data_IF_764288734515
#
_entry.id   IF_764288734515
#
_cell.length_a   1.000
_cell.length_b   1.000
_cell.length_c   1.000
_cell.angle_alpha   90.00
_cell.angle_beta   90.00
_cell.angle_gamma   90.00
#
_symmetry.space_group_name_H-M   'P 1'
#
loop_
_entity.id
_entity.type
_entity.pdbx_description
1 polymer ?
#
# COMPACT_ATOMS: atom_id res chain seq x y z
N UNK A 1 18.33 -16.10 8.76
CA UNK A 1 18.78 -16.25 7.62
C UNK A 1 20.44 -15.54 7.76
N UNK A 2 20.78 -13.92 8.66
CA UNK A 2 21.96 -13.90 8.68
C UNK A 2 22.91 -14.99 9.71
N UNK A 3 22.02 -15.46 10.88
CA UNK A 3 22.95 -16.28 11.47
C UNK A 3 23.76 -17.93 11.04
N UNK A 4 22.37 -18.27 9.71
CA UNK A 4 22.64 -19.20 8.99
C UNK A 4 23.95 -19.29 8.18
N UNK A 5 24.11 -17.93 7.58
CA UNK A 5 24.82 -17.57 6.73
C UNK A 5 26.39 -17.30 7.28
N UNK A 6 26.35 -16.57 8.60
CA UNK A 6 27.43 -16.58 9.24
C UNK A 6 28.15 -18.57 9.69
N UNK A 7 27.25 -19.00 10.17
CA UNK A 7 27.42 -20.17 10.79
C UNK A 7 28.09 -21.29 9.36
N UNK A 8 27.37 -20.88 8.28
CA UNK A 8 27.57 -21.45 6.32
C UNK A 8 27.40 -20.59 5.45
N UNK A 9 28.02 -20.00 5.05
CA UNK A 9 28.35 -18.66 3.89
C UNK A 9 27.99 -19.36 2.84
N UNK A 10 28.10 -20.78 2.84
CA UNK A 10 28.06 -21.94 1.45
C UNK A 10 26.82 -22.59 1.46
N UNK A 11 26.20 -22.16 2.40
CA UNK A 11 24.87 -22.53 2.65
C UNK A 11 23.75 -22.44 1.35
N UNK A 12 23.28 -23.34 0.42
CA UNK A 12 22.15 -23.07 -0.64
C UNK A 12 20.74 -22.19 0.26
N UNK A 13 20.78 -21.03 -0.01
CA UNK A 13 19.39 -20.37 0.58
C UNK A 13 18.74 -19.75 -0.47
N UNK A 14 17.53 -20.24 -0.19
CA UNK A 14 16.15 -19.78 -1.04
C UNK A 14 15.44 -18.57 -0.44
N UNK A 15 15.13 -17.58 -0.19
CA UNK A 15 14.08 -16.69 0.22
C UNK A 15 13.67 -15.63 -0.42
N UNK A 16 12.70 -15.51 -0.20
CA UNK A 16 11.73 -14.91 -0.57
C UNK A 16 10.98 -13.33 0.83
N UNK A 17 11.54 -12.21 0.72
CA UNK A 17 12.12 -11.18 1.90
C UNK A 17 11.21 -9.82 1.52
N UNK A 18 10.08 -10.20 1.15
CA UNK A 18 8.91 -9.22 1.00
C UNK A 18 8.94 -8.11 -0.14
N UNK A 19 8.01 -6.96 -0.07
CA UNK A 19 7.67 -6.19 -1.42
C UNK A 19 7.68 -4.80 -0.83
N UNK A 20 7.61 -3.83 -2.23
CA UNK A 20 7.28 -2.21 -1.40
C UNK A 20 6.18 -2.35 -3.29
N UNK A 21 5.72 -3.25 -3.02
CA UNK A 21 5.00 -3.02 -4.75
C UNK A 21 3.93 -2.40 -5.07
N UNK A 22 3.88 -2.06 -6.35
CA UNK A 22 3.04 -0.71 -6.49
C UNK A 22 2.08 -1.09 -8.01
N UNK A 23 0.86 -0.19 -7.74
CA UNK A 23 0.04 -0.48 -9.04
C UNK A 23 -0.10 0.79 -10.08
N UNK A 24 0.37 1.22 -11.06
CA UNK A 24 0.57 2.44 -11.65
C UNK A 24 -0.99 2.68 -12.92
N UNK A 25 -1.43 3.61 -12.06
CA UNK A 25 -2.89 3.79 -12.92
C UNK A 25 -2.73 4.90 -14.18
N UNK A 26 -2.69 4.42 -15.50
CA UNK A 26 -2.48 5.48 -16.36
C UNK A 26 -4.18 6.24 -16.42
N UNK A 27 -3.78 7.29 -17.08
CA UNK A 27 -4.71 8.37 -18.04
C UNK A 27 -5.71 7.65 -18.40
N UNK A 28 -5.25 6.30 -19.22
CA UNK A 28 -6.19 5.76 -20.12
C UNK A 28 -6.95 4.98 -19.77
N UNK A 29 -6.54 4.87 -18.03
CA UNK A 29 -7.39 3.26 -17.56
C UNK A 29 -8.55 3.54 -17.23
N UNK A 30 -9.82 2.12 -17.34
CA UNK A 30 -10.45 2.17 -16.36
C UNK A 30 -10.95 2.21 -14.94
N UNK A 31 -10.97 3.50 -14.85
CA UNK A 31 -11.28 4.28 -13.35
C UNK A 31 -11.85 3.17 -12.25
N UNK A 32 -13.13 2.79 -12.68
CA UNK A 32 -13.56 2.16 -11.73
C UNK A 32 -13.45 0.80 -11.35
N UNK A 33 -12.55 0.07 -12.45
CA UNK A 33 -11.78 -1.35 -12.15
C UNK A 33 -10.53 -0.91 -11.62
N UNK A 34 -9.64 -0.23 -12.28
CA UNK A 34 -8.44 0.48 -11.05
C UNK A 34 -9.25 0.42 -9.76
N UNK A 35 -9.87 1.36 -9.28
CA UNK A 35 -9.98 1.56 -8.19
C UNK A 35 -10.19 -0.05 -7.35
N UNK A 36 -11.99 -0.98 -7.78
CA UNK A 36 -11.27 -2.16 -7.38
C UNK A 36 -10.11 -3.00 -7.19
N UNK A 37 -9.51 -2.97 -8.21
CA UNK A 37 -8.10 -4.05 -8.40
C UNK A 37 -7.16 -3.77 -7.26
N UNK A 38 -6.86 -1.61 -6.99
CA UNK A 38 -6.16 -1.49 -6.05
C UNK A 38 -6.68 -2.02 -4.45
N UNK A 39 -7.86 -1.52 -3.99
CA UNK A 39 -8.28 -1.46 -2.93
C UNK A 39 -7.90 -3.15 -2.46
N UNK A 40 -8.40 -4.21 -3.56
CA UNK A 40 -8.50 -5.43 -3.02
C UNK A 40 -7.23 -5.77 -2.97
N UNK A 41 -5.91 -5.42 -3.73
CA UNK A 41 -4.50 -5.78 -3.74
C UNK A 41 -3.86 -5.37 -2.45
N UNK A 42 -4.51 -4.08 -2.19
CA UNK A 42 -4.03 -3.14 -0.52
C UNK A 42 -4.37 -3.19 0.23
N UNK A 43 -5.78 -3.89 0.62
CA UNK A 43 -6.27 -4.11 1.99
C UNK A 43 -7.06 -5.71 2.60
N UNK A 44 -6.90 -6.56 1.47
CA UNK A 44 -7.36 -8.01 1.42
C UNK A 44 -5.95 -8.66 2.59
N UNK A 45 -6.37 -8.91 3.30
CA UNK A 45 -5.62 -9.71 4.46
C UNK A 45 -4.76 -8.87 5.37
N UNK A 46 -5.54 -7.65 5.49
CA UNK A 46 -4.97 -6.46 6.17
C UNK A 46 -3.73 -6.14 5.52
N UNK A 47 -3.61 -6.00 4.22
CA UNK A 47 -2.16 -5.71 3.75
C UNK A 47 -0.86 -6.90 4.28
N UNK A 48 -1.88 -7.33 4.81
CA UNK A 48 -0.13 -8.03 5.45
C UNK A 48 0.33 -9.55 4.14
N UNK A 49 0.48 -9.01 3.10
CA UNK A 49 0.97 -9.72 1.66
C UNK A 49 2.17 -9.70 1.25
N UNK A 50 3.53 -10.37 1.09
CA UNK A 50 4.45 -10.05 0.56
C UNK A 50 4.20 -9.27 -1.25
N UNK A 51 2.50 -9.55 -1.60
CA UNK A 51 2.58 -9.02 -2.64
C UNK A 51 1.44 -7.80 -3.20
N UNK A 52 1.20 -7.36 -1.40
CA UNK A 52 0.14 -6.28 -1.05
C UNK A 52 0.73 -4.93 -1.84
N UNK A 53 -0.16 -4.33 -2.81
CA UNK A 53 -0.25 -3.12 -3.43
C UNK A 53 0.22 -1.93 -2.10
N UNK A 54 1.59 -1.24 -1.63
CA UNK A 54 1.38 -0.45 -0.40
C UNK A 54 1.56 0.98 -1.25
N UNK A 55 1.91 0.92 -2.58
CA UNK A 55 1.84 2.13 -3.67
C UNK A 55 0.84 2.31 -4.41
N UNK A 56 0.20 3.36 -5.16
CA UNK A 56 -0.35 3.96 -5.86
C UNK A 56 0.15 4.71 -6.49
N UNK A 57 0.71 4.44 -8.05
CA UNK A 57 1.26 5.68 -8.62
C UNK A 57 0.05 5.98 -9.83
N UNK A 58 -0.47 7.23 -9.78
CA UNK A 58 -1.33 7.77 -10.83
C UNK A 58 -0.60 8.91 -11.35
N UNK A 59 -0.92 8.64 -12.62
CA UNK A 59 -0.67 9.89 -13.72
C UNK A 59 -1.41 11.23 -13.53
N UNK A 60 -0.59 12.01 -13.47
CA UNK A 60 -1.26 13.35 -13.62
C UNK A 60 -2.68 13.29 -13.52
N UNK A 61 -3.07 12.96 -15.10
CA UNK A 61 -4.48 13.47 -15.18
C UNK A 61 -5.46 12.30 -13.96
N UNK A 62 -5.33 10.96 -13.21
CA UNK A 62 -5.79 10.65 -12.65
C UNK A 62 -5.77 10.90 -10.92
N UNK A 63 -4.11 11.08 -10.69
CA UNK A 63 -4.02 12.05 -9.37
C UNK A 63 -5.26 13.02 -9.13
N UNK A 64 -5.03 14.09 -10.29
CA UNK A 64 -5.55 15.58 -10.45
C UNK A 64 -8.11 15.20 -10.25
N UNK A 65 -7.89 13.68 -10.82
CA UNK A 65 -9.36 13.95 -10.76
C UNK A 65 -9.91 13.43 -9.23
N UNK A 66 -10.84 14.53 -8.68
CA UNK A 66 -11.70 14.36 -7.40
C UNK A 66 -12.14 13.65 -7.55
N UNK A 67 -13.10 12.81 -8.50
CA UNK A 67 -13.94 12.03 -9.01
C UNK A 67 -13.06 10.38 -8.62
N UNK A 68 -12.16 10.53 -9.24
CA UNK A 68 -11.27 9.19 -8.69
C UNK A 68 -10.59 9.04 -7.40
N UNK A 69 -10.18 10.40 -6.84
CA UNK A 69 -10.12 10.18 -5.83
C UNK A 69 -11.14 9.95 -4.78
N UNK A 70 -12.41 10.45 -4.48
CA UNK A 70 -13.89 10.18 -4.19
C UNK A 70 -13.74 8.79 -4.00
N UNK A 71 -13.84 8.45 -5.03
CA UNK A 71 -14.58 7.24 -5.17
C UNK A 71 -13.29 6.19 -4.57
N UNK A 72 -12.21 5.71 -4.45
CA UNK A 72 -11.27 5.58 -4.11
C UNK A 72 -11.32 5.10 -2.46
N UNK A 73 -11.99 6.77 -1.63
CA UNK A 73 -12.13 6.57 -0.58
C UNK A 73 -13.29 6.43 -0.07
N UNK A 74 -14.40 6.41 -0.88
CA UNK A 74 -15.64 6.35 -0.32
C UNK A 74 -15.96 4.24 0.20
N UNK A 75 -15.13 3.77 -1.19
CA UNK A 75 -15.06 2.34 -1.40
C UNK A 75 -14.06 1.84 -0.51
N UNK A 76 -13.00 2.56 -0.07
CA UNK A 76 -12.05 1.91 0.86
C UNK A 76 -13.22 2.16 2.01
N UNK A 77 -13.88 3.08 2.61
CA UNK A 77 -14.28 3.41 3.62
C UNK A 77 -15.51 2.25 4.07
N UNK A 78 -16.01 1.84 3.00
CA UNK A 78 -17.17 1.02 2.82
C UNK A 78 -16.38 -0.37 3.94
N UNK A 79 -15.25 -0.70 3.79
CA UNK A 79 -14.75 -2.14 3.90
C UNK A 79 -15.00 -1.96 5.43
N UNK A 80 -15.39 -3.15 5.82
CA UNK A 80 -15.82 -3.81 7.05
C UNK A 80 -14.71 -4.50 7.92
N UNK A 81 -13.99 -4.02 9.02
CA UNK A 81 -13.13 -4.39 9.80
C UNK A 81 -13.26 -5.29 11.12
N UNK A 82 -12.93 -6.45 11.58
CA UNK A 82 -13.32 -7.33 12.72
C UNK A 82 -13.13 -8.20 12.22
N UNK A 83 -13.73 -8.93 13.23
CA UNK A 83 -13.83 -10.99 13.35
C UNK A 83 -13.63 -11.36 11.99
N UNK A 84 -12.54 -12.37 11.68
CA UNK A 84 -12.51 -12.96 10.63
C UNK A 84 -14.08 -14.43 10.33
N UNK A 85 -14.43 -14.65 11.71
CA UNK A 85 -15.61 -15.54 11.54
C UNK A 85 -17.17 -14.30 11.38
N UNK A 86 -16.94 -13.39 11.12
CA UNK A 86 -18.28 -12.32 10.79
C UNK A 86 -17.80 -12.10 9.20
N UNK A 87 -18.78 -13.05 8.56
CA UNK A 87 -18.70 -13.30 7.30
C UNK A 87 -18.99 -11.36 6.05
N UNK A 88 -19.09 -10.89 6.66
CA UNK A 88 -19.60 -9.57 6.69
C UNK A 88 -18.18 -8.32 6.35
N UNK A 89 -17.47 -8.90 7.30
CA UNK A 89 -15.97 -8.40 7.08
C UNK A 89 -14.90 -8.37 6.26
N UNK A 90 -14.31 -7.65 5.54
CA UNK A 90 -13.69 -7.85 4.92
C UNK A 90 -12.19 -7.37 4.75
N UNK A 91 -11.80 -7.20 6.08
CA UNK A 91 -10.27 -7.24 6.55
C UNK A 91 -10.66 -7.35 8.21
N UNK A 92 -9.35 -8.08 8.63
CA UNK A 92 -9.33 -9.23 9.58
C UNK A 92 -8.42 -8.55 10.17
N UNK A 93 -7.83 -9.17 11.63
CA UNK A 93 -6.98 -8.73 12.55
C UNK A 93 -5.41 -8.78 11.79
N UNK A 94 -4.25 -7.98 12.30
CA UNK A 94 -3.19 -8.13 12.40
C UNK A 94 -2.65 -8.92 12.54
N UNK A 95 -1.74 -9.51 12.71
CA UNK A 95 -1.05 -10.87 12.81
C UNK A 95 0.14 -10.47 14.20
N UNK A 96 0.49 -9.17 14.59
CA UNK A 96 1.16 -8.63 15.78
C UNK A 96 0.54 -6.79 15.69
N UNK A 97 0.78 -6.21 16.61
CA UNK A 97 0.90 -4.93 17.18
C UNK A 97 1.72 -4.08 15.97
N UNK A 98 1.28 -3.17 15.50
CA UNK A 98 2.02 -2.33 14.71
C UNK A 98 3.25 -1.60 15.92
N UNK A 99 4.48 -2.22 14.88
CA UNK A 99 5.82 -2.05 14.94
C UNK A 99 6.21 -0.91 14.75
N UNK A 100 7.53 -0.38 15.19
CA UNK A 100 8.12 1.29 15.26
C UNK A 100 8.12 1.31 13.85
N UNK A 101 8.38 0.83 12.84
CA UNK A 101 8.24 1.30 11.07
C UNK A 101 6.86 1.84 10.65
N UNK A 102 5.97 0.96 11.16
CA UNK A 102 4.48 1.14 11.27
C UNK A 102 3.80 2.59 12.00
N UNK A 103 4.12 2.28 13.11
CA UNK A 103 4.04 3.68 14.22
C UNK A 103 4.17 4.92 13.06
N UNK A 104 5.74 5.01 13.20
CA UNK A 104 6.64 5.78 12.35
C UNK A 104 5.61 6.39 10.84
N UNK A 105 5.22 5.22 10.18
CA UNK A 105 4.84 5.85 8.69
C UNK A 105 3.23 6.39 9.56
N UNK A 106 2.43 6.66 10.42
CA UNK A 106 1.37 6.55 10.98
C UNK A 106 1.74 8.12 11.58
N UNK A 107 2.70 8.41 12.35
CA UNK A 107 2.68 9.72 13.08
C UNK A 107 3.68 10.57 12.37
N UNK A 108 4.52 9.96 10.83
CA UNK A 108 4.88 11.30 10.49
C UNK A 108 4.00 11.43 9.16
N UNK A 109 3.88 12.84 9.10
CA UNK A 109 3.34 13.79 7.84
C UNK A 109 3.51 14.34 7.42
N UNK A 110 4.29 14.65 6.34
CA UNK A 110 4.70 15.76 5.94
C UNK A 110 3.92 17.03 5.35
N UNK A 111 4.53 18.00 5.25
CA UNK A 111 3.59 19.44 5.11
C UNK A 111 2.72 19.25 3.30
N UNK A 112 3.15 18.23 2.37
CA UNK A 112 3.04 18.24 1.37
C UNK A 112 2.16 16.72 1.61
N UNK A 113 1.93 16.00 2.50
CA UNK A 113 1.02 14.99 2.49
C UNK A 113 -0.08 15.37 2.90
N UNK A 114 -1.19 14.49 2.93
CA UNK A 114 -2.80 14.42 3.54
C UNK A 114 -2.98 12.98 3.97
N UNK A 115 -3.82 12.80 4.62
CA UNK A 115 -4.61 11.45 4.95
C UNK A 115 -5.83 12.28 4.54
N UNK A 116 -6.11 11.24 3.22
CA UNK A 116 -7.52 11.19 2.82
C UNK A 116 -8.36 10.19 3.99
N UNK A 117 -7.62 8.75 4.39
CA UNK A 117 -8.13 7.95 5.58
C UNK A 117 -6.98 7.98 6.30
N UNK A 118 -6.76 8.45 8.04
CA UNK A 118 -6.59 8.72 8.73
C UNK A 118 -6.15 7.24 9.54
N UNK A 119 -5.05 6.85 9.91
CA UNK A 119 -4.82 5.08 10.69
C UNK A 119 -5.73 5.13 11.98
N UNK A 120 -6.64 4.52 12.06
CA UNK A 120 -7.35 4.03 13.16
C UNK A 120 -7.49 2.62 13.68
N UNK A 121 -7.95 2.57 14.87
CA UNK A 121 -8.08 1.00 15.20
C UNK A 121 -9.87 1.13 15.32
N UNK A 122 -10.34 -0.39 15.21
CA UNK A 122 -11.81 -0.91 15.65
C UNK A 122 -11.27 -0.76 17.24
N UNK A 123 -11.85 -0.10 17.87
CA UNK A 123 -12.47 -0.12 19.55
C UNK A 123 -10.91 0.26 19.99
N UNK A 124 -9.89 0.98 19.96
CA UNK A 124 -8.85 1.12 20.30
C UNK A 124 -8.00 -0.22 20.54
N UNK A 125 -8.70 -1.33 19.67
CA UNK A 125 -7.35 -2.71 19.60
C UNK A 125 -6.03 -2.42 18.46
N UNK A 126 -5.21 -2.80 19.28
CA UNK A 126 -4.11 -2.60 18.26
C UNK A 126 -3.95 -3.27 17.18
N UNK A 127 -4.62 -4.83 16.85
CA UNK A 127 -4.73 -5.67 16.12
C UNK A 127 -5.86 -5.53 15.15
N UNK A 128 -7.12 -4.68 15.24
CA UNK A 128 -7.97 -4.30 14.59
C UNK A 128 -8.17 -3.27 13.86
N UNK A 129 -6.66 -2.87 13.16
CA UNK A 129 -6.50 -1.97 12.36
C UNK A 129 -7.31 -1.42 10.86
N UNK A 130 -7.96 -0.17 10.95
CA UNK A 130 -8.91 0.13 9.52
C UNK A 130 -7.82 0.43 8.52
N UNK A 131 -8.10 0.35 7.32
CA UNK A 131 -7.38 1.40 6.05
C UNK A 131 -7.37 2.13 6.38
N UNK A 132 -6.05 3.25 5.59
CA UNK A 132 -5.66 4.43 5.79
C UNK A 132 -4.77 4.56 4.53
N UNK A 133 -5.15 5.82 3.62
CA UNK A 133 -4.80 6.07 2.29
C UNK A 133 -4.19 7.73 2.76
N UNK A 134 -2.92 7.68 2.76
CA UNK A 134 -1.92 8.97 2.28
C UNK A 134 -2.01 9.84 0.82
N UNK A 135 -2.11 10.71 0.65
CA UNK A 135 -1.77 11.05 -0.84
C UNK A 135 -1.08 12.17 -0.27
N UNK A 136 0.12 12.63 -1.83
CA UNK A 136 1.26 13.48 -1.59
C UNK A 136 2.71 12.88 -1.57
N UNK A 137 2.35 11.37 -1.20
CA UNK A 137 4.16 11.05 -1.21
C UNK A 137 5.08 10.96 -2.24
N UNK A 138 6.38 11.12 -1.97
CA UNK A 138 7.03 12.02 -2.87
C UNK A 138 8.03 10.59 -2.81
N UNK A 139 9.15 10.67 -4.14
CA UNK A 139 10.29 9.53 -4.49
C UNK A 139 11.31 10.19 -3.00
N UNK A 140 11.51 8.65 -2.93
CA UNK A 140 12.87 8.64 -1.42
C UNK A 140 11.98 9.06 -0.18
N UNK A 141 10.58 9.25 -0.18
CA UNK A 141 9.85 9.31 1.30
C UNK A 141 10.05 8.19 2.05
N UNK A 142 9.78 7.82 3.46
CA UNK A 142 10.03 6.68 4.08
C UNK A 142 8.77 6.03 3.72
N UNK A 143 7.46 6.40 3.68
CA UNK A 143 6.48 5.08 3.17
C UNK A 143 6.88 5.14 1.53
N UNK A 144 7.29 5.24 0.97
CA UNK A 144 7.45 5.07 -0.66
C UNK A 144 8.47 3.66 -0.15
N UNK A 145 9.89 4.10 0.52
CA UNK A 145 10.92 2.89 0.81
C UNK A 145 10.81 2.17 1.92
N UNK A 146 9.85 1.95 2.27
CA UNK A 146 9.60 1.18 3.97
C UNK A 146 8.27 0.18 3.12
N UNK A 147 8.77 -1.07 3.43
CA UNK A 147 7.18 -2.28 3.75
C UNK A 147 6.74 -2.28 4.64
N UNK A 148 5.38 -1.46 4.99
CA UNK A 148 4.98 -1.36 6.19
C UNK A 148 3.87 -2.97 6.80
N UNK A 149 3.31 -3.75 5.96
CA UNK A 149 2.82 -5.15 5.91
C UNK A 149 1.14 -5.06 6.61
N UNK A 150 1.26 -3.89 6.66
CA UNK A 150 -0.41 -3.35 7.49
C UNK A 150 -1.13 -2.80 5.96
N UNK A 151 -2.58 -2.41 6.61
CA UNK A 151 -3.79 -2.15 5.61
C UNK A 151 -3.15 -0.35 5.28
N UNK A 152 -2.37 0.44 4.82
CA UNK A 152 -1.55 1.66 4.43
C UNK A 152 -1.38 1.46 3.24
N UNK A 153 -1.75 2.50 2.55
CA UNK A 153 -1.71 2.58 1.01
C UNK A 153 -1.02 4.27 1.01
N UNK A 154 -0.43 3.93 0.35
CA UNK A 154 0.56 5.52 -0.44
C UNK A 154 0.30 5.72 -1.29
N UNK A 155 0.04 7.04 -1.55
CA UNK A 155 -0.65 7.75 -2.78
C UNK A 155 0.07 8.25 -3.46
N UNK A 156 1.13 8.23 -4.84
CA UNK A 156 1.61 9.25 -5.08
C UNK A 156 1.46 9.92 -6.83
N UNK A 157 2.21 10.93 -7.61
CA UNK A 157 1.88 11.39 -8.42
C UNK A 157 2.97 11.05 -9.42
N UNK A 158 2.57 11.02 -10.56
CA UNK A 158 3.81 10.59 -11.77
C UNK A 158 3.02 11.95 -12.69
N UNK A 159 4.06 12.67 -13.80
CA UNK A 159 3.46 13.16 -14.80
C UNK A 159 3.58 12.50 -15.95
N UNK A 160 4.07 11.25 -16.00
CA UNK A 160 3.41 10.43 -17.06
C UNK A 160 3.77 8.64 -17.13
N UNK A 161 4.29 8.20 -17.77
CA UNK A 161 4.02 6.39 -17.51
C UNK A 161 5.49 6.25 -17.40
N UNK A 162 6.22 6.85 -17.73
CA UNK A 162 7.79 6.51 -17.90
C UNK A 162 8.23 7.29 -16.37
N UNK A 163 7.58 8.49 -15.98
CA UNK A 163 8.30 8.43 -14.38
C UNK A 163 7.28 7.76 -13.42
N UNK A 164 6.22 7.46 -13.78
CA UNK A 164 5.75 6.43 -13.07
C UNK A 164 6.21 5.13 -12.64
N UNK A 165 7.29 4.41 -13.94
CA UNK A 165 7.65 3.40 -13.78
C UNK A 165 9.29 3.71 -13.35
N UNK A 166 9.76 4.77 -13.44
CA UNK A 166 10.97 5.49 -12.41
C UNK A 166 10.75 5.75 -10.98
N UNK A 167 9.43 5.83 -10.27
CA UNK A 167 8.77 5.98 -9.45
C UNK A 167 9.19 4.37 -8.71
N UNK A 168 8.32 3.22 -9.37
CA UNK A 168 8.20 1.86 -9.05
C UNK A 168 9.73 1.37 -9.03
N UNK A 169 10.23 1.42 -10.01
CA UNK A 169 11.73 0.93 -10.17
C UNK A 169 12.69 1.59 -8.86
N UNK A 170 12.01 2.56 -8.19
CA UNK A 170 13.59 3.32 -7.20
C UNK A 170 13.16 2.52 -5.64
N UNK A 171 12.16 2.02 -5.47
CA UNK A 171 11.70 1.35 -3.63
C UNK A 171 12.92 0.58 -3.34
N UNK A 172 13.68 -0.09 -3.79
CA UNK A 172 14.92 -1.07 -3.46
C UNK A 172 14.72 -2.52 -3.81
N UNK A 173 12.97 -2.75 -4.18
CA UNK A 173 12.32 -3.92 -4.61
C UNK A 173 11.78 -4.54 -5.50
N UNK A 174 11.57 -5.77 -5.73
CA UNK A 174 10.95 -5.88 -7.02
C UNK A 174 10.24 -7.05 -7.04
N UNK A 175 9.39 -7.53 -6.50
CA UNK A 175 8.49 -8.89 -5.98
C UNK A 175 7.45 -8.72 -6.66
N UNK A 176 6.49 -7.90 -6.78
CA UNK A 176 5.05 -7.32 -7.39
C UNK A 176 5.09 -5.80 -8.13
N UNK A 177 4.44 -5.97 -9.48
CA UNK A 177 4.16 -4.80 -9.70
C UNK A 177 2.82 -4.70 -10.93
N UNK A 178 1.59 -3.88 -11.22
CA UNK A 178 0.89 -3.59 -11.80
C UNK A 178 0.19 -2.63 -12.69
N UNK A 179 0.03 -2.59 -13.82
CA UNK A 179 -0.10 -1.24 -14.30
C UNK A 179 -1.74 -1.68 -14.66
N UNK A 180 -2.73 -0.65 -14.36
CA UNK A 180 -4.08 -0.56 -14.74
C UNK A 180 -3.87 0.87 -15.99
N UNK A 181 -4.39 0.07 -17.86
CA UNK A 181 -4.26 0.53 -19.08
C UNK A 181 -5.07 0.67 -19.66
N UNK A 182 -5.94 0.94 -20.54
CA UNK A 182 -7.18 0.35 -21.46
C UNK A 182 -6.23 0.64 -23.04
N UNK A 183 -4.93 0.93 -23.01
CA UNK A 183 -4.13 1.47 -24.37
C UNK A 183 -3.46 0.22 -25.37
#
# INVERSE_FOLDING_TARGET
>A
AYKMLEANPTLALSAETGGKNATIVSKMADRDQAIKNVIHSAFSNSGQKCSATSLLVLEKEVYEDENFKKTLIDATLSLSVGDPFDFKNKIGALADKPNEKVIKAIDELKSYENYEIPASFVDDNPYLMKPSIKYGTKKGDFTHQTELFTPILSVMKAKDLDEAIEIVNSTGYGLTSALESLD
#
